data_IF_453005546728
#
_entry.id   IF_453005546728
#
_cell.length_a   1.000
_cell.length_b   1.000
_cell.length_c   1.000
_cell.angle_alpha   90.00
_cell.angle_beta   90.00
_cell.angle_gamma   90.00
#
_symmetry.space_group_name_H-M   'P 1'
#
loop_
_entity.id
_entity.type
_entity.pdbx_description
1 polymer ?
#
# COMPACT_ATOMS: atom_id res chain seq x y z
N UNK A 1 5.36 23.37 -6.73
CA UNK A 1 5.84 22.55 -5.90
C UNK A 1 6.53 21.37 -6.18
N UNK A 2 7.34 21.02 -6.07
CA UNK A 2 7.78 19.51 -6.10
C UNK A 2 7.43 18.08 -5.29
N UNK A 3 6.45 17.49 -5.83
CA UNK A 3 6.36 16.39 -5.19
C UNK A 3 7.33 15.71 -5.07
N UNK A 4 7.98 15.59 -4.06
CA UNK A 4 9.22 14.94 -3.98
C UNK A 4 8.61 13.16 -4.10
N UNK A 5 9.71 12.58 -5.28
CA UNK A 5 8.93 11.39 -5.53
C UNK A 5 8.31 10.35 -5.29
N UNK A 6 7.44 9.51 -5.72
CA UNK A 6 6.51 8.18 -5.21
C UNK A 6 7.73 7.40 -4.65
N UNK A 7 7.90 7.69 -3.13
CA UNK A 7 8.43 6.43 -2.46
C UNK A 7 7.60 5.30 -3.18
N UNK A 8 8.62 4.15 -3.17
CA UNK A 8 8.16 3.19 -3.95
C UNK A 8 7.83 2.41 -2.87
N UNK A 9 6.51 1.29 -3.29
CA UNK A 9 6.15 0.31 -2.78
C UNK A 9 7.45 -0.41 -1.65
N UNK A 10 8.29 -0.51 -2.06
CA UNK A 10 9.17 -1.20 -1.08
C UNK A 10 9.53 -0.23 0.22
N UNK A 11 9.36 1.05 -0.07
CA UNK A 11 9.87 1.92 1.63
C UNK A 11 8.58 1.71 2.37
N UNK A 12 7.68 1.41 1.85
CA UNK A 12 6.23 0.87 3.07
C UNK A 12 7.10 -0.20 3.94
N UNK A 13 7.19 -0.12 5.07
CA UNK A 13 7.98 -0.85 6.21
C UNK A 13 7.30 -0.43 7.42
N UNK A 14 7.26 -1.37 8.08
CA UNK A 14 6.54 -0.70 9.38
C UNK A 14 7.68 -1.06 10.25
N UNK A 15 9.09 -1.20 9.86
CA UNK A 15 10.20 -1.16 10.46
C UNK A 15 10.25 0.32 11.36
N UNK A 16 10.24 1.39 10.30
CA UNK A 16 10.57 2.66 10.87
C UNK A 16 9.83 3.34 12.10
N UNK A 17 8.80 2.30 12.46
CA UNK A 17 7.95 2.68 14.07
C UNK A 17 8.99 2.08 15.13
N UNK A 18 9.72 1.51 14.76
CA UNK A 18 11.05 0.90 15.58
C UNK A 18 12.44 1.92 16.08
N UNK A 19 12.17 1.89 17.58
CA UNK A 19 13.60 2.80 17.84
C UNK A 19 14.95 2.07 17.93
N UNK A 20 14.59 0.60 17.63
CA UNK A 20 16.04 -0.34 17.93
C UNK A 20 16.46 -1.01 16.49
N UNK A 21 17.80 -0.62 16.51
CA UNK A 21 18.14 -1.59 15.17
C UNK A 21 17.66 -2.54 14.93
N UNK A 22 17.66 -3.84 15.95
CA UNK A 22 17.78 -5.14 16.29
C UNK A 22 16.00 -5.41 15.88
N UNK A 23 14.99 -4.54 16.45
CA UNK A 23 13.28 -4.39 16.00
C UNK A 23 13.04 -4.63 14.46
N UNK A 24 13.83 -3.40 13.79
CA UNK A 24 14.16 -2.70 12.74
C UNK A 24 13.75 -3.99 11.79
N UNK A 25 15.15 -4.94 12.18
CA UNK A 25 15.69 -6.42 11.51
C UNK A 25 14.56 -7.27 11.37
N UNK A 26 14.33 -7.15 13.02
CA UNK A 26 12.69 -8.46 12.90
C UNK A 26 11.85 -8.32 12.17
N UNK A 27 11.18 -7.24 12.71
CA UNK A 27 9.81 -6.25 11.14
C UNK A 27 10.19 -6.28 10.11
N UNK A 28 11.61 -6.21 9.08
CA UNK A 28 11.80 -6.26 7.92
C UNK A 28 11.67 -7.97 7.20
N UNK A 29 12.55 -8.61 8.14
CA UNK A 29 12.19 -9.83 8.02
C UNK A 29 11.08 -11.03 8.01
N UNK A 30 10.00 -10.74 8.95
CA UNK A 30 8.61 -10.97 9.24
C UNK A 30 7.66 -10.39 7.97
N UNK A 31 7.87 -9.12 7.70
CA UNK A 31 7.22 -8.51 6.22
C UNK A 31 7.49 -9.33 5.09
N UNK A 32 9.10 -9.72 4.56
CA UNK A 32 9.55 -10.65 3.92
C UNK A 32 8.75 -11.47 3.83
N UNK A 33 9.13 -12.45 4.95
CA UNK A 33 8.09 -13.64 5.24
C UNK A 33 6.85 -14.01 5.65
N UNK A 34 6.22 -13.35 5.72
CA UNK A 34 4.30 -13.29 5.47
C UNK A 34 3.96 -12.45 4.12
N UNK A 35 5.06 -12.02 3.37
CA UNK A 35 4.33 -12.61 1.74
C UNK A 35 4.51 -10.50 1.00
N UNK A 36 5.53 -9.95 1.81
CA UNK A 36 5.51 -8.77 1.08
C UNK A 36 6.16 -8.38 -0.26
N UNK A 37 6.75 -9.79 -0.14
CA UNK A 37 7.88 -9.78 -2.33
C UNK A 37 6.73 -10.74 -2.69
N UNK A 38 5.42 -11.31 -2.79
CA UNK A 38 4.75 -11.51 -3.35
C UNK A 38 3.26 -10.72 -3.67
N UNK A 39 3.15 -9.63 -2.87
CA UNK A 39 2.48 -8.57 -3.09
C UNK A 39 3.49 -7.39 -4.25
N UNK A 40 4.57 -7.74 -4.00
CA UNK A 40 5.32 -6.43 -4.50
C UNK A 40 5.53 -7.11 -5.86
N UNK A 41 5.58 -8.05 -6.01
CA UNK A 41 5.57 -9.49 -7.76
C UNK A 41 4.26 -9.06 -8.37
N UNK A 42 3.11 -8.81 -8.00
CA UNK A 42 1.90 -8.69 -7.97
C UNK A 42 1.38 -7.51 -8.71
N UNK A 43 2.29 -6.23 -7.90
CA UNK A 43 2.14 -5.10 -7.87
C UNK A 43 3.34 -4.94 -9.61
N UNK A 44 4.00 -5.34 -10.20
CA UNK A 44 4.39 -4.87 -11.07
C UNK A 44 4.06 -4.18 -12.52
N UNK A 45 4.10 -3.07 -12.77
CA UNK A 45 3.25 -2.41 -13.89
C UNK A 45 2.00 -1.61 -13.71
N UNK A 46 1.67 -1.21 -12.49
CA UNK A 46 0.78 -0.37 -11.68
C UNK A 46 1.07 0.83 -12.25
N UNK A 47 2.25 0.97 -12.21
CA UNK A 47 2.75 2.55 -13.13
C UNK A 47 2.52 2.72 -14.10
N UNK A 48 1.96 1.91 -15.06
CA UNK A 48 1.47 2.23 -16.44
C UNK A 48 0.08 2.10 -16.43
N UNK A 49 -0.66 1.90 -15.68
CA UNK A 49 -2.06 1.56 -15.61
C UNK A 49 -2.71 3.15 -14.77
N UNK A 50 -1.97 3.52 -13.80
CA UNK A 50 -1.68 4.66 -12.97
C UNK A 50 -1.17 5.92 -14.03
N UNK A 51 -0.36 5.83 -14.79
CA UNK A 51 -0.19 7.02 -15.76
C UNK A 51 -1.23 6.77 -16.67
N UNK A 52 -2.24 6.06 -16.99
CA UNK A 52 -3.13 5.98 -18.13
C UNK A 52 -4.43 6.62 -17.21
N UNK A 53 -4.70 6.91 -16.47
CA UNK A 53 -5.27 7.94 -15.57
C UNK A 53 -5.92 6.91 -14.58
N UNK A 54 -5.81 5.94 -14.18
CA UNK A 54 -6.62 5.11 -12.91
C UNK A 54 -6.05 5.42 -11.98
N UNK A 55 -7.16 5.52 -10.77
CA UNK A 55 -6.37 5.73 -9.40
C UNK A 55 -5.82 4.68 -8.32
N UNK A 56 -4.21 5.04 -7.62
CA UNK A 56 -3.60 3.88 -7.33
C UNK A 56 -4.33 2.91 -6.84
N UNK A 57 -5.51 3.10 -5.66
CA UNK A 57 -6.02 2.24 -4.84
C UNK A 57 -6.63 1.31 -5.29
N UNK A 58 -7.31 1.94 -6.39
CA UNK A 58 -8.18 0.85 -7.17
C UNK A 58 -7.55 0.02 -8.14
N UNK A 59 -7.06 0.20 -8.88
CA UNK A 59 -5.51 -0.80 -9.61
C UNK A 59 -4.67 -2.15 -8.33
N UNK A 60 -4.57 -1.42 -7.43
CA UNK A 60 -3.97 -1.94 -6.40
C UNK A 60 -5.10 -3.29 -5.65
N UNK A 61 -6.26 -2.64 -5.38
CA UNK A 61 -7.71 -3.65 -4.95
C UNK A 61 -7.61 -4.60 -5.70
N UNK A 62 -8.24 -3.98 -7.23
CA UNK A 62 -8.20 -4.93 -8.66
C UNK A 62 -7.02 -6.24 -8.45
N UNK A 63 -6.22 -5.89 -8.17
CA UNK A 63 -4.89 -6.89 -8.35
C UNK A 63 -4.82 -7.37 -7.46
N UNK A 64 -4.88 -7.07 -5.93
CA UNK A 64 -5.01 -8.23 -5.00
C UNK A 64 -5.93 -9.02 -4.77
N UNK A 65 -7.04 -8.80 -5.41
CA UNK A 65 -8.57 -9.38 -5.26
C UNK A 65 -9.48 -8.79 -3.95
N UNK A 66 -9.00 -7.22 -3.42
CA UNK A 66 -9.48 -7.62 -2.19
C UNK A 66 -10.84 -6.72 -2.83
N UNK A 67 -12.19 -6.62 -1.67
CA UNK A 67 -13.36 -6.42 -2.09
C UNK A 67 -13.44 -5.52 -0.85
N UNK A 68 -14.06 -4.77 -1.15
CA UNK A 68 -14.57 -3.62 0.43
C UNK A 68 -15.76 -4.34 0.72
N UNK A 69 -15.92 -4.89 1.92
CA UNK A 69 -17.00 -5.26 2.26
C UNK A 69 -17.38 -4.43 4.10
N UNK A 70 -18.88 -3.71 4.01
CA UNK A 70 -19.08 -2.87 4.81
C UNK A 70 -20.22 -3.60 5.53
N UNK A 71 -19.73 -4.03 6.69
CA UNK A 71 -20.36 -4.67 7.83
C UNK A 71 -21.40 -3.90 8.94
N UNK A 72 -20.87 -2.26 9.32
CA UNK A 72 -21.65 -1.45 9.27
C UNK A 72 -21.47 0.18 9.00
N UNK A 73 -22.51 0.72 9.02
CA UNK A 73 -22.03 2.13 8.49
C UNK A 73 -22.80 2.18 7.22
N UNK A 74 -22.49 3.22 6.62
CA UNK A 74 -22.67 3.75 4.90
C UNK A 74 -21.43 4.77 4.64
N UNK A 75 -20.98 4.45 3.46
CA UNK A 75 -19.79 5.16 2.81
C UNK A 75 -20.32 6.80 2.49
N UNK A 76 -21.64 6.69 2.59
CA UNK A 76 -22.49 8.08 2.63
C UNK A 76 -22.00 8.90 3.84
N UNK A 77 -21.73 8.18 4.41
CA UNK A 77 -21.32 9.00 5.91
C UNK A 77 -19.63 9.46 5.59
N UNK A 78 -19.01 9.31 4.71
CA UNK A 78 -17.98 9.81 4.46
C UNK A 78 -18.36 11.16 4.48
N UNK A 79 -17.39 12.14 4.65
CA UNK A 79 -17.64 14.22 4.46
C UNK A 79 -17.34 14.17 3.14
N UNK A 80 -18.22 14.32 2.44
CA UNK A 80 -17.64 14.83 0.67
C UNK A 80 -16.62 16.30 0.42
N UNK A 81 -16.30 16.61 1.67
CA UNK A 81 -15.40 18.28 1.97
C UNK A 81 -15.03 18.05 3.30
N UNK A 82 -13.39 18.33 3.24
CA UNK A 82 -12.91 18.24 4.66
C UNK A 82 -13.11 19.77 5.09
#
# INVERSE_FOLDING_TARGET
MSYSGCQTARDLSYADTSKSRYGRSIIRLMENSTGRQKLIKRAVGYEAEVAQGQGFFEVMARRYGLSLQVDAGSLTHIPRRG
#
